data_IF_348485167151
#
_entry.id   IF_348485167151
#
_cell.length_a   1.000
_cell.length_b   1.000
_cell.length_c   1.000
_cell.angle_alpha   90.00
_cell.angle_beta   90.00
_cell.angle_gamma   90.00
#
_symmetry.space_group_name_H-M   'P 1'
#
loop_
_entity.id
_entity.type
_entity.pdbx_description
1 polymer ?
#
# COMPACT_ATOMS: atom_id res chain seq x y z
N UNK A 1 37.14 12.83 -23.39
CA UNK A 1 36.50 11.53 -22.84
C UNK A 1 35.37 12.30 -21.92
N UNK A 2 33.79 12.22 -22.66
CA UNK A 2 32.44 13.03 -21.64
C UNK A 2 31.92 11.78 -21.44
N UNK A 3 32.32 11.77 -19.88
CA UNK A 3 31.52 11.11 -18.92
C UNK A 3 29.85 11.58 -19.33
N UNK A 4 28.94 11.03 -19.75
CA UNK A 4 27.28 11.24 -19.79
C UNK A 4 27.24 10.67 -18.56
N UNK A 5 26.36 11.58 -17.89
CA UNK A 5 25.56 11.09 -16.89
C UNK A 5 24.92 10.15 -17.18
N UNK A 6 24.74 8.41 -15.88
CA UNK A 6 23.61 7.81 -16.25
C UNK A 6 22.10 8.08 -16.35
N UNK A 7 21.59 8.06 -17.71
CA UNK A 7 20.20 8.45 -17.68
C UNK A 7 19.76 7.56 -16.71
N UNK A 8 18.95 8.14 -15.39
CA UNK A 8 18.33 7.71 -15.02
C UNK A 8 16.89 7.06 -14.91
N UNK A 9 17.35 5.37 -15.65
CA UNK A 9 16.06 4.87 -16.09
C UNK A 9 15.26 5.05 -15.34
N UNK A 10 14.21 5.70 -14.53
CA UNK A 10 13.11 5.16 -13.82
C UNK A 10 12.66 4.32 -14.51
N UNK A 11 13.00 2.77 -14.34
CA UNK A 11 12.11 1.70 -14.31
C UNK A 11 11.08 1.98 -12.89
N UNK A 12 9.96 2.71 -13.54
CA UNK A 12 9.23 3.21 -12.86
C UNK A 12 8.96 1.30 -12.16
N UNK A 13 9.41 1.42 -10.84
CA UNK A 13 9.03 0.20 -9.96
C UNK A 13 7.90 0.72 -9.50
N UNK A 14 7.14 -0.67 -9.57
CA UNK A 14 5.57 -0.85 -9.50
C UNK A 14 5.03 0.45 -7.66
N UNK A 15 3.71 0.30 -7.55
CA UNK A 15 3.65 0.90 -6.43
C UNK A 15 2.14 -0.02 -5.95
N UNK A 16 2.40 -0.61 -5.13
CA UNK A 16 1.21 -1.09 -4.17
C UNK A 16 0.54 -0.62 -3.11
N UNK A 17 -0.88 -0.44 -3.09
CA UNK A 17 -1.58 -0.33 -2.29
C UNK A 17 -1.99 -0.74 -1.16
N UNK A 18 -1.70 -1.01 0.60
CA UNK A 18 -2.03 -1.74 1.18
C UNK A 18 -3.49 -0.96 2.27
N UNK A 19 -4.14 -1.34 2.53
CA UNK A 19 -5.53 -0.79 2.94
C UNK A 19 -5.91 -2.09 4.28
N UNK A 20 -6.41 -1.95 5.37
CA UNK A 20 -6.53 -2.34 6.72
C UNK A 20 -8.08 -1.47 6.89
N UNK A 21 -8.96 -1.98 7.65
CA UNK A 21 -10.10 -1.97 8.23
C UNK A 21 -10.86 -2.93 9.23
N UNK A 22 -11.10 -2.18 10.19
CA UNK A 22 -11.50 -3.35 11.54
C UNK A 22 -13.09 -2.82 11.06
N UNK A 23 -14.28 -4.15 11.36
CA UNK A 23 -15.63 -3.98 11.29
C UNK A 23 -16.23 -2.48 11.96
N UNK A 24 -17.38 -2.43 10.98
CA UNK A 24 -18.18 -0.90 11.88
C UNK A 24 -18.71 -1.29 13.24
N UNK A 25 -18.19 -0.14 14.45
CA UNK A 25 -18.49 -0.88 15.77
C UNK A 25 -17.58 -0.76 16.40
N UNK A 26 -16.52 -0.95 16.26
CA UNK A 26 -15.85 -0.36 17.25
C UNK A 26 -14.76 0.71 16.92
N UNK A 27 -14.99 2.30 16.93
CA UNK A 27 -14.31 3.09 16.71
C UNK A 27 -13.08 3.70 17.94
N UNK A 28 -11.81 3.08 17.48
CA UNK A 28 -10.86 3.41 17.56
C UNK A 28 -10.65 4.59 16.94
N UNK A 29 -9.86 6.01 17.44
CA UNK A 29 -9.92 7.44 17.15
C UNK A 29 -9.45 7.78 15.92
N UNK A 30 -9.00 6.63 14.94
CA UNK A 30 -8.50 6.68 13.90
C UNK A 30 -8.84 5.81 12.74
N UNK A 31 -10.39 6.23 12.54
CA UNK A 31 -11.37 5.34 11.62
C UNK A 31 -11.57 6.35 10.18
N UNK A 32 -10.44 6.14 9.31
CA UNK A 32 -10.95 6.41 7.95
C UNK A 32 -11.69 4.88 7.18
N UNK A 33 -12.98 5.63 6.83
CA UNK A 33 -13.50 4.26 5.98
C UNK A 33 -12.69 4.18 4.72
N UNK A 34 -12.75 2.70 4.58
CA UNK A 34 -12.41 2.01 3.41
C UNK A 34 -12.21 2.46 2.06
N UNK A 35 -13.14 3.30 1.67
CA UNK A 35 -13.45 3.87 0.27
C UNK A 35 -12.74 4.94 0.39
N UNK A 36 -12.44 5.98 1.48
CA UNK A 36 -11.82 7.39 1.70
C UNK A 36 -10.00 6.80 1.13
N UNK A 37 -9.99 5.59 2.13
CA UNK A 37 -8.60 5.17 1.54
C UNK A 37 -8.07 4.74 0.54
N UNK A 38 -9.06 4.11 0.13
CA UNK A 38 -9.09 3.63 -1.22
C UNK A 38 -8.72 4.88 -2.73
N UNK A 39 -10.01 5.37 -2.19
CA UNK A 39 -10.05 6.52 -3.10
C UNK A 39 -9.12 7.63 -3.08
N UNK A 40 -7.96 8.08 -1.80
CA UNK A 40 -6.84 8.73 -1.57
C UNK A 40 -5.78 8.25 -1.92
N UNK A 41 -5.68 6.92 -2.46
CA UNK A 41 -4.47 6.07 -3.17
C UNK A 41 -4.19 6.76 -4.07
N UNK A 42 -5.04 6.96 -5.40
CA UNK A 42 -4.44 7.16 -7.02
C UNK A 42 -4.37 8.49 -6.83
N UNK A 43 -4.72 9.78 -5.97
CA UNK A 43 -4.38 10.97 -6.01
C UNK A 43 -2.71 10.90 -4.97
N UNK A 44 -2.27 10.29 -4.51
CA UNK A 44 -1.28 10.06 -3.68
C UNK A 44 -0.15 9.23 -4.85
N UNK A 45 -0.86 8.15 -5.41
CA UNK A 45 0.62 7.72 -6.42
C UNK A 45 0.61 9.32 -7.61
N UNK A 46 -0.28 9.80 -8.08
CA UNK A 46 -0.17 10.95 -9.03
C UNK A 46 0.73 12.34 -8.49
N UNK A 47 0.29 12.61 -7.39
CA UNK A 47 1.24 13.80 -6.76
C UNK A 47 2.54 13.13 -6.42
N UNK A 48 3.03 12.03 -5.87
CA UNK A 48 4.23 11.49 -6.15
C UNK A 48 4.90 10.72 -7.12
N UNK A 49 4.64 10.89 -8.48
CA UNK A 49 4.82 10.39 -9.59
C UNK A 49 5.11 8.70 -9.49
N UNK A 50 4.62 8.16 -8.65
CA UNK A 50 4.35 6.80 -8.31
C UNK A 50 3.34 6.01 -9.45
N UNK A 51 3.89 4.79 -10.07
CA UNK A 51 3.11 4.21 -10.72
C UNK A 51 2.11 2.90 -9.40
N UNK A 52 0.91 3.24 -9.60
CA UNK A 52 -0.52 2.01 -8.88
C UNK A 52 -0.31 1.01 -9.49
N UNK A 53 0.12 -0.69 -9.55
CA UNK A 53 0.06 -1.64 -10.29
C UNK A 53 -0.96 -2.37 -9.27
N UNK A 54 -1.33 -2.67 -7.86
CA UNK A 54 -2.20 -3.47 -7.46
C UNK A 54 -3.06 -2.73 -5.77
N UNK A 55 -3.79 -3.04 -5.31
CA UNK A 55 -4.55 -2.25 -3.78
C UNK A 55 -4.68 -4.14 -3.62
N UNK A 56 -4.39 -4.02 -2.22
CA UNK A 56 -4.67 -4.85 -1.38
C UNK A 56 -5.70 -4.38 -0.22
N UNK A 57 -6.64 -5.36 0.37
CA UNK A 57 -7.08 -4.66 1.69
C UNK A 57 -7.84 -6.03 2.36
N UNK A 58 -7.32 -6.12 3.35
CA UNK A 58 -7.81 -6.95 4.62
C UNK A 58 -9.17 -6.22 6.01
N UNK A 59 -9.98 -6.77 5.88
CA UNK A 59 -10.81 -6.66 6.83
C UNK A 59 -10.83 -7.43 8.24
N UNK A 60 -10.37 -6.71 9.34
CA UNK A 60 -10.54 -7.53 10.45
C UNK A 60 -12.13 -7.45 11.27
N UNK A 61 -12.56 -8.74 11.29
CA UNK A 61 -13.56 -8.63 11.84
C UNK A 61 -13.42 -9.95 13.45
N UNK A 62 -14.14 -9.48 14.47
CA UNK A 62 -14.52 -10.20 15.12
C UNK A 62 -13.28 -11.02 16.04
N UNK A 63 -12.32 -10.53 16.34
CA UNK A 63 -10.80 -10.86 16.85
C UNK A 63 -9.95 -11.66 16.20
N UNK A 64 -10.33 -12.24 14.74
CA UNK A 64 -9.39 -13.32 13.84
C UNK A 64 -8.82 -11.79 12.97
N UNK A 65 -7.85 -11.95 13.43
CA UNK A 65 -6.56 -10.78 12.46
C UNK A 65 -5.87 -11.84 11.07
N UNK A 66 -6.91 -12.07 9.86
CA UNK A 66 -6.77 -12.55 8.73
C UNK A 66 -6.20 -11.71 7.78
N UNK A 67 -5.12 -11.51 8.27
CA UNK A 67 -4.01 -11.02 7.16
C UNK A 67 -3.63 -12.10 5.83
N UNK A 68 -4.82 -11.99 5.21
CA UNK A 68 -4.39 -12.66 3.80
C UNK A 68 -4.24 -11.93 2.94
N UNK A 69 -4.58 -10.83 3.10
CA UNK A 69 -4.09 -9.86 2.23
C UNK A 69 -2.66 -9.22 1.96
N UNK A 70 -2.32 -9.19 3.42
CA UNK A 70 -0.82 -8.95 3.66
C UNK A 70 0.03 -10.15 3.01
N UNK A 71 -0.50 -11.08 3.66
CA UNK A 71 0.61 -12.02 2.14
C UNK A 71 0.46 -11.89 1.04
N UNK A 72 -0.32 -11.84 0.37
CA UNK A 72 -0.68 -11.45 -0.90
C UNK A 72 0.36 -10.28 -1.46
N UNK A 73 0.08 -9.25 -0.83
CA UNK A 73 1.00 -8.11 -1.11
C UNK A 73 2.66 -8.91 -0.77
N UNK A 74 2.85 -9.26 0.19
CA UNK A 74 4.19 -9.69 0.28
C UNK A 74 4.73 -10.90 -0.82
N UNK A 75 4.08 -11.70 -1.50
CA UNK A 75 3.96 -12.66 -2.76
C UNK A 75 4.16 -11.94 -4.02
N UNK A 76 3.20 -10.12 -3.72
CA UNK A 76 3.52 -10.03 -5.45
C UNK A 76 4.80 -9.20 -5.16
N UNK A 77 5.08 -8.69 -3.99
CA UNK A 77 6.33 -7.74 -4.17
C UNK A 77 7.51 -9.28 -4.56
N UNK A 78 7.73 -9.95 -4.09
CA UNK A 78 8.35 -11.27 -4.64
C UNK A 78 8.66 -11.24 -6.23
N UNK A 79 7.37 -11.52 -6.71
CA UNK A 79 6.96 -11.71 -7.94
C UNK A 79 7.52 -10.85 -8.79
N UNK A 80 7.26 -9.37 -8.64
CA UNK A 80 7.22 -8.10 -9.70
C UNK A 80 7.99 -7.14 -8.89
N UNK A 81 8.15 -6.29 -9.70
CA UNK A 81 9.01 -4.82 -9.15
C UNK A 81 8.48 -4.22 -8.99
N UNK A 82 8.46 -3.95 -7.42
CA UNK A 82 7.58 -3.32 -6.71
C UNK A 82 8.82 -2.64 -5.67
N UNK A 83 8.65 -1.16 -6.10
CA UNK A 83 9.69 -0.22 -5.49
C UNK A 83 9.12 0.06 -4.30
N UNK A 84 7.94 0.76 -4.15
CA UNK A 84 7.19 0.84 -3.00
C UNK A 84 5.89 0.54 -2.45
N UNK A 85 5.92 0.46 -0.80
CA UNK A 85 4.19 0.08 -0.61
C UNK A 85 3.58 1.50 0.09
N UNK A 86 2.46 1.79 -0.30
CA UNK A 86 1.79 2.95 0.46
C UNK A 86 0.75 2.04 1.26
N UNK A 87 0.52 2.86 2.26
CA UNK A 87 -0.44 2.31 3.62
C UNK A 87 -0.66 3.52 4.03
N UNK A 88 -2.03 3.57 4.65
CA UNK A 88 -2.08 4.88 5.29
C UNK A 88 -1.92 4.83 6.97
N UNK A 89 -1.73 3.55 7.56
CA UNK A 89 -1.10 3.57 8.77
C UNK A 89 0.08 2.78 9.12
N UNK A 90 0.49 2.72 9.71
CA UNK A 90 2.53 2.26 9.80
C UNK A 90 1.23 1.24 10.85
N UNK A 91 0.70 1.23 12.14
CA UNK A 91 0.39 0.65 12.98
C UNK A 91 -0.29 -0.61 12.35
N UNK A 92 -0.81 -0.41 11.25
CA UNK A 92 -1.75 -1.54 10.50
C UNK A 92 -0.88 -2.36 9.46
N UNK A 93 0.41 -2.04 9.26
CA UNK A 93 1.54 -3.04 9.08
C UNK A 93 2.37 -3.56 10.01
N UNK A 94 2.69 -2.97 10.73
CA UNK A 94 3.30 -3.99 11.80
C UNK A 94 2.95 -3.04 13.65
N UNK A 95 2.75 -3.69 14.26
CA UNK A 95 2.21 -3.01 16.04
C UNK A 95 4.04 -3.41 16.11
N UNK A 96 4.48 -2.44 17.14
CA UNK A 96 5.67 -2.63 17.47
C UNK A 96 5.35 -3.24 19.20
#
# INVERSE_FOLDING_TARGET
>A
MSCLPPTLESSQEGTVGYFRVSTPGRVGEHHVPLEVQQAGFPHYCRAHFLQPVARFTDTASGGKDNRVQYQAVLRYIIGHRVGSVVALFLDRFRRN
#
